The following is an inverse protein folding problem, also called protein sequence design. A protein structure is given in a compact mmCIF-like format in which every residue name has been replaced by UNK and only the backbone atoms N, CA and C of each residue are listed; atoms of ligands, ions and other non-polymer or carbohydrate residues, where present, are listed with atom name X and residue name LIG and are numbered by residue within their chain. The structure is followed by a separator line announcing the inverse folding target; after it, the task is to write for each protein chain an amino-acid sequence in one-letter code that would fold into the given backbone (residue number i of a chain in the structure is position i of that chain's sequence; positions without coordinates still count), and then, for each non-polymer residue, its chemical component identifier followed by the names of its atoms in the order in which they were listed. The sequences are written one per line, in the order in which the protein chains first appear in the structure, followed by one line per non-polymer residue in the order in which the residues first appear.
data_IF_184496220521
#
_entry.id   IF_184496220521
#
_cell.length_a   1.000
_cell.length_b   1.000
_cell.length_c   1.000
_cell.angle_alpha   90.00
_cell.angle_beta   90.00
_cell.angle_gamma   90.00
#
_symmetry.space_group_name_H-M   'P 1'
#
loop_
_entity.id
_entity.type
_entity.pdbx_description
1 polymer ?
#
# COMPACT_ATOMS: atom_id res chain seq x y z
N UNK A 1 -12.57 22.51 -2.38
CA UNK A 1 -11.80 22.06 -0.79
C UNK A 1 -10.81 21.07 -1.45
N UNK A 2 -11.12 19.92 -1.83
CA UNK A 2 -10.06 19.01 -2.09
C UNK A 2 -8.59 19.32 -2.52
N UNK A 3 -8.89 20.64 -3.98
CA UNK A 3 -7.92 21.00 -4.89
C UNK A 3 -7.15 21.86 -3.96
N UNK A 4 -7.52 22.69 -3.22
CA UNK A 4 -6.94 23.52 -2.07
C UNK A 4 -6.29 22.98 -0.63
N UNK A 5 -6.85 21.69 -0.44
CA UNK A 5 -6.04 20.32 0.77
C UNK A 5 -5.10 20.20 -0.03
N UNK A 6 -4.57 19.33 -1.71
CA UNK A 6 -3.71 19.04 -2.27
C UNK A 6 -2.57 19.91 -2.81
N UNK A 7 -2.77 20.95 -2.66
CA UNK A 7 -2.12 22.32 -3.20
C UNK A 7 -1.28 22.45 -1.70
N UNK A 8 -1.93 22.51 -1.01
CA UNK A 8 -1.48 23.15 1.03
C UNK A 8 -0.75 21.84 0.86
N UNK A 9 -0.47 20.87 0.62
CA UNK A 9 0.20 19.44 0.80
C UNK A 9 1.58 19.23 0.23
N UNK A 10 1.24 19.87 -1.10
CA UNK A 10 2.74 20.53 -1.69
C UNK A 10 3.25 21.49 -1.85
N UNK A 11 2.52 22.86 -1.13
CA UNK A 11 3.03 23.72 -0.55
C UNK A 11 4.16 23.52 0.20
N UNK A 12 5.73 23.38 -0.09
CA UNK A 12 7.30 23.46 0.15
C UNK A 12 7.03 25.33 0.64
N UNK A 13 7.50 25.59 2.07
CA UNK A 13 8.11 26.60 2.65
C UNK A 13 8.90 27.24 1.52
N UNK A 14 8.86 28.62 2.07
CA UNK A 14 10.22 29.57 0.34
C UNK A 14 9.54 29.29 -1.08
N UNK A 15 8.72 28.72 -1.10
CA UNK A 15 8.86 27.86 -2.91
C UNK A 15 7.43 28.49 -3.16
N UNK A 16 6.62 28.42 -2.22
CA UNK A 16 4.98 28.41 -2.12
C UNK A 16 4.13 29.02 -1.14
N UNK A 17 3.26 29.81 -1.55
CA UNK A 17 2.48 30.29 -0.11
C UNK A 17 1.77 29.70 0.33
N UNK A 18 1.59 28.78 1.65
CA UNK A 18 0.81 28.38 2.55
C UNK A 18 -0.95 28.63 1.96
N UNK A 19 -1.15 27.32 2.13
CA UNK A 19 -2.87 27.29 1.27
C UNK A 19 -4.02 27.68 2.74
N UNK A 20 -4.89 28.45 2.55
CA UNK A 20 -5.96 28.52 3.44
C UNK A 20 -6.68 27.33 3.21
N UNK A 21 -7.28 26.33 4.32
CA UNK A 21 -8.08 25.19 3.89
C UNK A 21 -9.34 25.52 5.49
N UNK A 22 -10.37 25.25 5.14
CA UNK A 22 -11.22 26.07 6.56
C UNK A 22 -10.95 26.69 7.31
N UNK A 23 -10.35 27.76 6.98
CA UNK A 23 -10.38 28.89 7.49
C UNK A 23 -8.26 28.78 8.31
N UNK A 24 -8.12 27.65 8.02
CA UNK A 24 -6.97 27.13 8.70
C UNK A 24 -5.73 27.45 7.61
N UNK A 25 -4.59 27.84 8.16
CA UNK A 25 -3.59 28.02 7.11
C UNK A 25 -2.51 26.44 7.29
N UNK A 26 -2.12 25.70 5.97
CA UNK A 26 -1.54 24.68 5.56
C UNK A 26 -0.70 24.88 4.81
N UNK A 27 0.75 24.32 4.95
CA UNK A 27 2.07 24.15 4.18
C UNK A 27 2.28 22.88 4.03
N UNK A 28 2.92 22.70 3.59
CA UNK A 28 3.83 21.06 2.91
C UNK A 28 3.95 19.92 4.62
N UNK A 29 3.26 19.00 4.56
CA UNK A 29 3.36 18.17 5.53
C UNK A 29 4.54 17.38 6.17
N UNK A 30 5.90 17.33 4.61
CA UNK A 30 6.80 16.72 5.23
C UNK A 30 8.05 17.74 5.71
N UNK A 31 7.29 18.66 6.06
CA UNK A 31 8.32 19.88 7.15
C UNK A 31 7.63 19.27 8.43
N UNK A 32 6.82 18.65 8.76
CA UNK A 32 6.42 18.43 10.41
C UNK A 32 7.39 18.04 11.21
N UNK A 33 8.69 18.03 10.98
CA UNK A 33 9.90 17.44 11.50
C UNK A 33 10.19 16.47 12.36
N UNK A 34 10.96 15.61 12.27
CA UNK A 34 11.32 14.65 13.25
C UNK A 34 11.00 13.62 14.23
N UNK A 35 10.25 14.54 15.12
CA UNK A 35 9.58 13.90 16.25
C UNK A 35 8.31 13.79 15.69
N UNK A 36 8.21 13.61 14.20
CA UNK A 36 6.65 12.66 14.44
C UNK A 36 6.88 11.27 13.67
N UNK A 37 6.87 10.51 14.01
CA UNK A 37 7.75 9.02 13.66
C UNK A 37 7.01 8.39 12.19
N UNK A 38 5.71 8.97 11.81
CA UNK A 38 5.32 8.73 10.32
C UNK A 38 5.82 9.66 9.50
N UNK A 39 6.58 10.53 9.58
CA UNK A 39 7.10 11.57 8.56
C UNK A 39 6.17 12.16 7.88
N UNK A 40 6.71 11.52 6.31
CA UNK A 40 5.83 11.98 5.46
C UNK A 40 4.73 10.30 4.96
N UNK A 41 4.78 9.92 5.85
CA UNK A 41 3.48 8.45 5.53
C UNK A 41 2.37 8.53 6.63
N UNK A 42 1.33 9.12 6.65
CA UNK A 42 0.22 9.90 7.40
C UNK A 42 -0.42 8.41 7.47
N UNK A 43 -0.02 7.32 8.15
CA UNK A 43 -1.34 6.29 8.23
C UNK A 43 -2.11 6.46 8.90
N UNK A 44 -1.95 6.19 10.42
CA UNK A 44 -2.73 7.06 11.37
C UNK A 44 -4.30 6.83 11.14
N UNK A 45 -4.60 8.64 10.40
CA UNK A 45 -6.18 8.48 10.14
C UNK A 45 -6.71 7.88 9.09
N UNK A 46 -5.84 7.24 8.62
CA UNK A 46 -6.40 5.56 8.29
C UNK A 46 -6.97 5.08 8.98
N UNK A 47 -5.98 4.05 9.40
CA UNK A 47 -6.27 3.43 10.52
C UNK A 47 -7.30 3.30 11.81
N UNK A 48 -7.37 4.61 12.02
CA UNK A 48 -8.40 5.58 12.90
C UNK A 48 -9.76 5.44 12.37
N UNK A 49 -9.67 5.55 10.89
CA UNK A 49 -10.78 5.54 10.31
C UNK A 49 -11.13 4.31 10.10
N UNK A 50 -10.58 3.17 10.56
CA UNK A 50 -10.92 1.37 9.93
C UNK A 50 -10.27 1.04 9.00
N UNK A 51 -9.44 1.88 8.41
CA UNK A 51 -9.13 1.01 7.42
C UNK A 51 -8.04 -0.02 8.19
N UNK A 52 -8.46 -1.25 7.66
CA UNK A 52 -7.46 -2.56 7.97
C UNK A 52 -6.53 -2.74 6.67
N UNK A 53 -6.33 -2.25 5.49
CA UNK A 53 -5.53 -2.42 4.36
C UNK A 53 -4.87 -0.64 3.85
N UNK A 54 -3.98 -0.77 4.26
CA UNK A 54 -3.08 0.33 3.53
C UNK A 54 -1.95 0.30 2.54
N UNK A 55 -2.30 1.41 1.65
CA UNK A 55 -1.46 1.69 0.10
C UNK A 55 -0.48 2.80 0.42
N UNK A 56 0.63 2.47 0.67
CA UNK A 56 1.60 3.38 1.02
C UNK A 56 2.55 3.65 -0.51
N UNK A 57 2.39 4.62 -1.14
CA UNK A 57 3.42 5.38 -2.01
C UNK A 57 4.31 6.39 -1.35
N UNK A 58 5.89 5.72 -2.01
CA UNK A 58 7.17 6.04 -0.83
C UNK A 58 7.87 6.94 -2.34
N UNK A 59 8.17 8.14 -2.26
CA UNK A 59 8.79 9.15 -3.40
C UNK A 59 10.19 9.07 -3.35
N UNK A 60 10.48 8.00 -2.35
CA UNK A 60 12.06 7.52 -2.29
C UNK A 60 12.17 6.09 -1.98
N UNK A 61 13.17 5.49 -2.16
CA UNK A 61 13.65 3.99 -1.84
C UNK A 61 14.20 3.54 -0.75
N UNK A 62 14.59 4.82 -0.04
CA UNK A 62 14.79 5.10 1.54
C UNK A 62 14.11 5.60 2.54
N UNK A 63 13.11 5.52 2.49
CA UNK A 63 11.94 6.37 3.19
C UNK A 63 11.86 5.64 4.23
N UNK A 64 11.74 6.31 5.86
CA UNK A 64 12.27 5.07 6.78
C UNK A 64 10.59 6.14 7.68
N UNK A 65 9.95 4.82 8.11
CA UNK A 65 9.01 4.58 8.98
C UNK A 65 8.48 3.95 10.16
N UNK A 66 7.47 4.07 11.17
CA UNK A 66 7.61 2.97 11.94
C UNK A 66 6.17 1.88 11.71
N UNK A 67 6.84 1.29 10.49
CA UNK A 67 5.67 0.42 9.92
C UNK A 67 4.86 -0.87 11.01
N UNK A 68 6.13 -0.75 12.44
CA UNK A 68 5.18 -1.95 13.68
C UNK A 68 4.37 -1.16 14.21
N UNK A 69 4.38 0.44 14.47
CA UNK A 69 3.20 1.36 14.65
C UNK A 69 2.03 0.77 14.55
N UNK A 70 1.94 -0.63 12.96
CA UNK A 70 0.46 -0.74 12.53
C UNK A 70 0.64 -2.25 12.58
N UNK A 71 0.52 -2.98 13.95
CA UNK A 71 0.63 -4.44 13.83
C UNK A 71 -0.76 -4.99 13.26
N UNK A 72 -2.10 -4.41 13.07
CA UNK A 72 -3.11 -5.08 13.08
C UNK A 72 -3.65 -5.02 11.92
N UNK A 73 -2.53 -3.63 11.00
CA UNK A 73 -2.94 -3.20 9.75
C UNK A 73 -2.06 -3.74 8.53
N UNK A 74 -2.88 -4.32 7.50
CA UNK A 74 -1.93 -5.23 6.32
C UNK A 74 -1.28 -3.48 5.58
N UNK A 75 0.02 -3.13 5.49
CA UNK A 75 0.34 -2.21 5.05
C UNK A 75 1.11 -2.85 3.38
N UNK A 76 0.56 -2.54 2.00
CA UNK A 76 1.80 -2.62 0.87
C UNK A 76 2.00 -0.81 0.35
N UNK A 77 3.68 -1.27 0.40
CA UNK A 77 4.52 -0.50 0.17
C UNK A 77 4.79 -0.72 -1.22
N UNK A 78 4.59 0.80 -2.10
CA UNK A 78 5.42 1.23 -3.22
C UNK A 78 6.19 1.78 -3.33
N UNK A 79 7.40 0.89 -3.54
CA UNK A 79 8.86 1.76 -3.32
C UNK A 79 9.39 1.96 -4.82
N UNK A 80 10.11 3.06 -5.07
CA UNK A 80 10.65 3.26 -6.39
C UNK A 80 11.88 2.30 -6.55
N UNK A 81 12.56 1.53 -7.46
CA UNK A 81 13.34 0.39 -7.47
C UNK A 81 14.95 1.56 -7.42
N UNK A 82 14.78 2.62 -8.37
CA UNK A 82 15.52 3.39 -9.03
C UNK A 82 14.91 4.95 -8.09
N UNK A 83 16.31 5.30 -7.70
CA UNK A 83 16.07 6.70 -7.00
C UNK A 83 15.62 7.55 -8.54
N UNK A 84 14.72 8.31 -7.78
CA UNK A 84 14.17 9.32 -8.56
C UNK A 84 15.40 10.25 -8.66
N UNK A 85 16.61 10.14 -9.44
CA UNK A 85 17.60 10.75 -9.72
C UNK A 85 17.04 12.41 -10.95
N UNK A 86 17.44 13.29 -10.75
CA UNK A 86 17.58 14.26 -11.30
C UNK A 86 18.96 13.69 -12.33
N UNK A 87 18.11 14.60 -13.96
CA UNK A 87 18.77 14.67 -15.19
C UNK A 87 19.96 15.60 -14.71
N UNK A 88 20.90 15.37 -13.88
CA UNK A 88 22.33 16.42 -13.89
C UNK A 88 22.80 15.90 -12.55
N UNK A 89 22.87 14.35 -12.20
CA UNK A 89 24.17 13.95 -11.42
C UNK A 89 25.31 14.34 -12.04
N UNK A 90 25.78 14.63 -12.76
CA UNK A 90 27.36 15.26 -13.57
C UNK A 90 27.25 17.05 -13.17
N UNK A 91 27.03 16.94 -11.47
CA UNK A 91 28.30 18.60 -10.47
C UNK A 91 27.44 19.46 -10.87
N UNK A 92 26.17 19.53 -11.02
CA UNK A 92 25.93 21.40 -11.21
C UNK A 92 24.19 21.78 -11.31
N UNK A 93 23.51 21.77 -9.78
CA UNK A 93 22.52 22.80 -10.05
C UNK A 93 20.77 22.11 -10.81
N UNK A 94 20.67 20.90 -10.89
CA UNK A 94 19.11 20.34 -11.28
C UNK A 94 18.55 19.55 -9.92
N UNK A 95 18.39 20.51 -8.65
CA UNK A 95 18.21 19.86 -7.55
C UNK A 95 16.60 19.41 -7.46
N UNK A 96 16.14 18.66 -6.41
CA UNK A 96 14.57 18.33 -6.39
C UNK A 96 13.70 19.24 -6.99
N UNK A 97 14.00 20.20 -7.76
CA UNK A 97 12.76 21.25 -8.10
C UNK A 97 13.17 21.08 -9.61
N UNK A 98 14.08 20.47 -10.76
CA UNK A 98 14.12 21.03 -11.72
C UNK A 98 12.49 19.33 -12.92
N UNK A 99 11.65 20.23 -12.63
CA UNK A 99 10.48 19.42 -13.35
C UNK A 99 10.00 19.87 -14.86
N UNK A 100 11.14 19.36 -15.67
CA UNK A 100 11.13 19.64 -16.87
C UNK A 100 9.92 18.21 -17.41
N UNK A 101 8.91 18.23 -18.55
CA UNK A 101 8.25 17.36 -19.04
C UNK A 101 8.43 16.31 -19.63
N UNK A 102 10.01 16.05 -19.75
CA UNK A 102 10.70 14.62 -19.83
C UNK A 102 11.20 14.04 -18.54
N UNK A 103 11.70 14.11 -17.71
CA UNK A 103 11.75 13.87 -16.22
C UNK A 103 10.16 13.64 -15.44
N UNK A 104 9.04 14.03 -15.58
CA UNK A 104 7.80 13.99 -15.09
C UNK A 104 7.15 12.67 -16.11
N UNK A 105 7.24 12.80 -17.05
CA UNK A 105 7.04 11.67 -17.91
C UNK A 105 7.83 10.52 -17.50
N UNK A 106 9.17 10.27 -17.68
CA UNK A 106 10.25 9.00 -16.82
C UNK A 106 9.35 8.56 -15.83
N UNK A 107 9.04 9.49 -14.69
CA UNK A 107 8.83 9.27 -13.66
C UNK A 107 7.48 8.51 -13.22
N UNK A 108 6.45 8.97 -13.68
CA UNK A 108 5.54 8.56 -14.18
C UNK A 108 5.21 7.24 -15.00
N UNK A 109 6.10 6.95 -15.80
CA UNK A 109 6.64 5.92 -16.59
C UNK A 109 6.83 4.73 -15.19
N UNK A 110 8.43 5.21 -14.80
CA UNK A 110 8.66 4.44 -13.53
C UNK A 110 7.57 4.44 -12.63
N UNK A 111 7.22 5.23 -11.99
CA UNK A 111 6.48 4.89 -11.13
C UNK A 111 4.87 3.66 -11.71
N UNK A 112 4.51 3.51 -12.70
CA UNK A 112 3.55 2.82 -13.47
C UNK A 112 4.08 1.51 -13.09
N UNK A 113 5.47 1.08 -13.94
CA UNK A 113 6.09 -0.05 -13.40
C UNK A 113 6.27 -0.89 -12.29
N UNK A 114 6.90 -0.11 -11.49
CA UNK A 114 6.81 -0.21 -10.09
C UNK A 114 5.79 -0.44 -9.19
N UNK A 115 4.34 -0.07 -9.70
CA UNK A 115 3.24 -0.63 -9.15
C UNK A 115 2.78 -1.54 -9.32
N UNK A 116 3.00 -1.88 -10.96
CA UNK A 116 2.58 -3.33 -11.51
C UNK A 116 3.38 -4.06 -11.10
N UNK A 117 4.82 -4.19 -10.96
CA UNK A 117 5.22 -5.46 -10.52
C UNK A 117 5.05 -5.43 -8.96
N UNK A 118 4.61 -4.66 -8.07
CA UNK A 118 4.42 -4.83 -6.50
C UNK A 118 3.10 -5.89 -6.87
N UNK A 119 2.03 -4.69 -7.56
CA UNK A 119 0.88 -5.75 -7.26
C UNK A 119 1.06 -6.86 -7.81
N UNK A 120 1.91 -7.36 -8.90
CA UNK A 120 2.15 -8.56 -9.09
C UNK A 120 2.57 -9.58 -8.45
N UNK A 121 3.46 -9.03 -7.47
CA UNK A 121 3.60 -9.93 -6.65
C UNK A 121 2.83 -10.30 -5.13
N UNK A 122 1.81 -9.38 -5.13
CA UNK A 122 0.98 -9.62 -4.04
C UNK A 122 -0.09 -10.35 -4.54
N UNK A 123 -0.60 -10.43 -6.19
CA UNK A 123 -1.33 -11.05 -6.73
C UNK A 123 -1.36 -12.26 -6.73
N UNK A 124 0.11 -12.93 -6.98
CA UNK A 124 0.15 -14.41 -6.98
C UNK A 124 0.36 -15.03 -5.33
N UNK A 125 1.08 -14.52 -4.21
CA UNK A 125 0.04 -15.20 -3.10
C UNK A 125 -1.41 -15.27 -2.74
N UNK A 126 -2.05 -14.11 -2.94
CA UNK A 126 -3.44 -13.73 -2.85
C UNK A 126 -4.19 -15.09 -3.79
N UNK A 127 -3.87 -15.28 -5.18
CA UNK A 127 -4.14 -16.41 -5.65
C UNK A 127 -4.20 -17.50 -4.93
N UNK A 128 -3.25 -18.06 -4.74
CA UNK A 128 -2.48 -19.46 -4.18
C UNK A 128 -3.08 -19.63 -2.99
N UNK A 129 -2.84 -18.56 -2.27
CA UNK A 129 -4.07 -18.82 -0.95
C UNK A 129 -5.78 -18.75 -1.60
N UNK A 130 -5.87 -18.12 -1.73
CA UNK A 130 -7.35 -18.34 -3.02
C UNK A 130 -7.35 -20.08 -3.58
N UNK A 131 -6.58 -20.36 -4.01
CA UNK A 131 -6.48 -22.05 -4.48
C UNK A 131 -6.69 -22.91 -3.41
N UNK A 132 -5.78 -22.34 -2.40
CA UNK A 132 -5.53 -23.70 -0.79
C UNK A 132 -7.35 -23.23 -0.83
N UNK A 133 -7.52 -22.65 -0.14
CA UNK A 133 -8.95 -22.42 0.51
C UNK A 133 -9.54 -23.42 0.17
N UNK A 134 -9.91 -23.12 -1.65
CA UNK A 134 -11.00 -23.50 -2.52
C UNK A 134 -10.64 -25.52 -2.33
N UNK A 135 -9.67 -25.69 -2.62
CA UNK A 135 -8.93 -27.06 -2.18
C UNK A 135 -9.65 -27.93 -0.63
N UNK A 136 -9.25 -27.10 0.76
CA UNK A 136 -9.68 -27.17 1.76
C UNK A 136 -11.29 -27.36 1.85
N UNK A 137 -12.25 -26.55 1.31
CA UNK A 137 -13.19 -26.54 1.02
C UNK A 137 -14.51 -28.07 0.52
N UNK A 138 -13.37 -27.99 -0.54
CA UNK A 138 -13.83 -29.71 -1.36
C UNK A 138 -13.39 -30.54 -0.60
N UNK A 139 -12.17 -30.72 0.35
CA UNK A 139 -11.49 -31.94 0.70
C UNK A 139 -12.34 -32.13 1.82
N UNK A 140 -13.09 -31.16 2.47
CA UNK A 140 -13.72 -31.07 3.65
C UNK A 140 -15.35 -31.93 3.55
N UNK A 141 -15.80 -31.10 2.34
CA UNK A 141 -17.07 -31.64 1.81
C UNK A 141 -17.02 -33.04 1.15
N UNK A 142 -15.75 -33.41 0.68
CA UNK A 142 -15.51 -35.08 0.64
C UNK A 142 -15.34 -35.89 1.32
N UNK A 143 -14.85 -35.39 2.81
CA UNK A 143 -15.00 -35.86 4.01
C UNK A 143 -16.22 -36.49 5.05
N UNK A 144 -17.10 -35.16 4.45
CA UNK A 144 -18.62 -35.37 5.23
C UNK A 144 -18.80 -36.35 4.19
N UNK A 145 -19.21 -36.26 3.05
CA UNK A 145 -19.91 -37.51 1.96
C UNK A 145 -19.24 -38.85 2.49
N UNK A 146 -18.21 -39.00 2.80
CA UNK A 146 -16.97 -40.55 3.17
C UNK A 146 -18.00 -40.61 4.35
N UNK A 147 -17.77 -39.93 5.61
CA UNK A 147 -18.40 -40.33 6.58
C UNK A 147 -20.00 -40.41 6.79
N UNK A 148 -20.62 -39.69 5.98
CA UNK A 148 -22.50 -40.20 5.80
C UNK A 148 -22.47 -41.30 5.30
N UNK A 149 -21.47 -42.03 3.98
CA UNK A 149 -21.86 -43.12 3.10
C UNK A 149 -21.28 -44.21 4.81
N UNK A 150 -20.08 -44.15 5.39
CA UNK A 150 -19.78 -45.04 6.15
C UNK A 150 -20.85 -45.59 7.55
N UNK A 151 -21.77 -44.04 7.91
CA UNK A 151 -22.61 -44.40 8.86
C UNK A 151 -23.94 -44.80 8.47
N UNK A 152 -24.15 -44.59 6.82
CA UNK A 152 -25.23 -45.50 6.79
C UNK A 152 -25.14 -46.64 6.20
N UNK A 153 -23.40 -47.35 5.78
CA UNK A 153 -23.21 -48.40 6.05
C UNK A 153 -23.29 -49.36 7.10
N UNK A 154 -23.16 -48.48 8.03
CA UNK A 154 -22.71 -49.17 9.37
C UNK A 154 -24.19 -49.42 10.08
N UNK A 155 -24.88 -48.79 9.29
CA UNK A 155 -26.70 -48.57 10.23
C UNK A 155 -27.71 -49.94 9.44
N UNK A 156 -26.87 -50.25 7.95
CA UNK A 156 -28.02 -51.22 7.18
C UNK A 156 -27.25 -52.29 7.57
N UNK A 157 -25.71 -52.52 8.32
CA UNK A 157 -24.98 -53.84 8.82
C UNK A 157 -26.23 -54.39 9.47
N UNK A 158 -26.32 -53.26 10.61
CA UNK A 158 -26.72 -53.29 11.65
C UNK A 158 -28.18 -53.86 12.00
N UNK A 159 -28.99 -53.56 10.79
CA UNK A 159 -30.29 -53.96 10.76
C UNK A 159 -30.41 -55.41 10.23
N UNK A 160 -29.45 -55.52 9.45
CA UNK A 160 -29.43 -57.74 9.16
C UNK A 160 -29.30 -58.46 10.45
N UNK A 161 -28.97 -58.05 11.56
CA UNK A 161 -28.85 -58.90 12.41
C UNK A 161 -30.11 -59.34 13.23
#
# INVERSE_FOLDING_TARGET
QQKEALLASAALPLLFRPREVQGTMFGDGGMGGWRNRQGNTPVTPLVDAGCNMVIVTHLSDGSLWDRQAFPDTTILEIRPRKRLKHAGDGGNSGGLLSFTSAHIDAWRQQGYEDTMLTMEHIRKPLAARQALTRSEAVLQKSQEITEGADSALRNAMAQIK
#
